data_IF_587881625158
#
_entry.id   IF_587881625158
#
_cell.length_a   1.000
_cell.length_b   1.000
_cell.length_c   1.000
_cell.angle_alpha   90.00
_cell.angle_beta   90.00
_cell.angle_gamma   90.00
#
_symmetry.space_group_name_H-M   'P 1'
#
loop_
_entity.id
_entity.type
_entity.pdbx_description
1 polymer ?
#
# COMPACT_ATOMS: atom_id res chain seq x y z
N UNK A 1 2.82 -2.31 24.87
CA UNK A 1 3.48 -2.16 23.44
C UNK A 1 2.99 -1.23 22.53
N UNK A 2 3.25 -1.24 21.43
CA UNK A 2 2.84 -0.71 20.19
C UNK A 2 1.42 -1.34 19.61
N UNK A 3 0.78 -2.63 20.33
CA UNK A 3 -0.05 -3.48 20.14
C UNK A 3 -1.66 -2.52 20.24
N UNK A 4 -1.29 -1.35 21.81
CA UNK A 4 -2.63 -0.56 21.65
C UNK A 4 -2.60 0.37 20.60
N UNK A 5 -2.17 0.75 19.78
CA UNK A 5 -2.41 1.49 18.45
C UNK A 5 -3.28 0.88 17.70
N UNK A 6 -3.18 -0.50 17.68
CA UNK A 6 -3.96 -1.47 16.33
C UNK A 6 -5.59 -1.34 17.48
N UNK A 7 -5.17 -1.19 18.85
CA UNK A 7 -6.99 -1.03 19.41
C UNK A 7 -7.92 0.27 19.11
N UNK A 8 -7.31 1.05 18.25
CA UNK A 8 -8.52 2.04 17.96
C UNK A 8 -8.04 3.23 16.49
N UNK A 9 -6.89 2.13 15.79
CA UNK A 9 -6.92 2.48 14.41
C UNK A 9 -6.98 1.31 13.84
N UNK A 10 -7.69 1.87 12.60
CA UNK A 10 -7.94 0.67 11.66
C UNK A 10 -7.04 0.47 10.32
N UNK A 11 -6.75 -0.33 10.70
CA UNK A 11 -5.38 -1.24 9.87
C UNK A 11 -5.50 -2.67 9.45
N UNK A 12 -5.54 -3.16 8.11
CA UNK A 12 -5.13 -4.59 8.49
C UNK A 12 -4.39 -4.99 9.45
N UNK A 13 -3.30 -4.53 9.81
CA UNK A 13 -2.83 -5.14 11.16
C UNK A 13 -3.61 -5.27 12.06
N UNK A 14 -4.68 -5.10 12.67
CA UNK A 14 -5.57 -5.43 14.09
C UNK A 14 -6.40 -6.83 13.63
N UNK A 15 -6.71 -7.17 12.33
CA UNK A 15 -7.15 -8.33 12.32
C UNK A 15 -6.47 -9.70 12.01
N UNK A 16 -5.17 -9.26 11.64
CA UNK A 16 -4.26 -10.27 11.41
C UNK A 16 -3.93 -10.76 12.50
N UNK A 17 -3.47 -9.42 13.29
CA UNK A 17 -3.22 -10.26 14.71
C UNK A 17 -4.04 -10.90 15.56
N UNK A 18 -5.65 -10.66 15.30
CA UNK A 18 -6.48 -11.34 16.32
C UNK A 18 -6.61 -13.17 15.11
N UNK A 19 -6.31 -12.76 13.96
CA UNK A 19 -6.67 -14.01 13.54
C UNK A 19 -5.37 -14.96 13.90
N UNK A 20 -3.85 -14.27 13.92
CA UNK A 20 -2.80 -14.91 14.32
C UNK A 20 -2.93 -15.69 15.87
N UNK A 21 -3.08 -14.44 16.32
CA UNK A 21 -3.54 -15.45 17.88
C UNK A 21 -4.46 -16.52 17.89
N UNK A 22 -5.94 -16.42 17.17
CA UNK A 22 -6.62 -17.50 17.40
C UNK A 22 -6.06 -18.80 16.71
N UNK A 23 -5.24 -18.47 15.56
CA UNK A 23 -4.28 -19.53 15.07
C UNK A 23 -3.28 -20.61 15.59
N UNK A 24 -2.69 -19.27 16.95
CA UNK A 24 -1.89 -20.30 17.57
C UNK A 24 -2.45 -21.19 18.79
N UNK A 25 -3.58 -20.26 19.53
CA UNK A 25 -4.55 -21.08 20.72
C UNK A 25 -4.83 -22.04 19.76
N UNK A 26 -5.63 -22.16 19.19
CA UNK A 26 -6.51 -23.43 18.42
C UNK A 26 -4.85 -24.45 17.79
N UNK A 27 -3.93 -24.04 17.13
CA UNK A 27 -2.42 -25.04 17.17
C UNK A 27 -1.99 -25.52 18.22
N UNK A 28 -2.00 -24.74 19.74
CA UNK A 28 -1.53 -25.82 20.78
C UNK A 28 -2.76 -26.90 20.69
N UNK A 29 -3.81 -26.61 20.35
CA UNK A 29 -4.88 -27.86 20.88
C UNK A 29 -4.88 -28.52 19.91
N UNK A 30 -4.58 -28.71 18.66
CA UNK A 30 -4.37 -28.99 17.70
C UNK A 30 -2.91 -30.25 17.69
N UNK A 31 -1.89 -29.61 17.92
CA UNK A 31 -0.62 -30.15 18.32
C UNK A 31 -1.14 -31.66 19.60
N UNK A 32 -2.05 -30.90 21.03
CA UNK A 32 -2.47 -31.98 21.74
C UNK A 32 -3.39 -33.10 20.83
N UNK A 33 -4.32 -32.93 20.23
CA UNK A 33 -5.73 -33.39 19.81
C UNK A 33 -6.19 -33.25 18.55
N UNK A 34 -6.11 -34.06 17.87
CA UNK A 34 -6.11 -33.70 16.27
C UNK A 34 -8.04 -34.36 16.28
N UNK A 35 -8.64 -33.48 16.03
CA UNK A 35 -9.81 -33.00 16.17
C UNK A 35 -10.15 -32.02 14.41
N UNK A 36 -11.29 -33.13 13.55
CA UNK A 36 -11.52 -31.97 13.16
C UNK A 36 -12.49 -30.81 12.89
N UNK A 37 -13.02 -30.71 14.44
CA UNK A 37 -13.19 -29.44 14.62
C UNK A 37 -12.41 -27.95 15.01
N UNK A 38 -11.38 -28.66 15.34
CA UNK A 38 -10.14 -27.75 15.63
C UNK A 38 -9.02 -27.22 14.36
N UNK A 39 -9.29 -28.35 13.73
CA UNK A 39 -9.26 -28.42 12.18
C UNK A 39 -9.72 -27.31 10.95
N UNK A 40 -11.11 -27.72 11.85
CA UNK A 40 -11.79 -26.16 10.90
C UNK A 40 -11.52 -24.96 11.71
N UNK A 41 -11.62 -24.79 12.57
CA UNK A 41 -11.62 -23.26 13.56
C UNK A 41 -9.48 -23.07 13.03
N UNK A 42 -9.13 -23.66 12.71
CA UNK A 42 -7.71 -23.64 12.41
C UNK A 42 -7.75 -22.92 11.00
N UNK A 43 -8.39 -24.00 10.01
CA UNK A 43 -8.35 -23.35 8.61
C UNK A 43 -9.63 -21.61 8.47
N UNK A 44 -10.20 -21.44 9.42
CA UNK A 44 -10.89 -20.08 9.34
C UNK A 44 -9.83 -18.93 10.28
N UNK A 45 -8.79 -18.99 11.13
CA UNK A 45 -7.92 -18.39 11.53
C UNK A 45 -7.23 -18.29 10.09
N UNK A 46 -6.46 -19.31 9.89
CA UNK A 46 -5.43 -19.28 8.92
C UNK A 46 -6.13 -17.80 7.42
N UNK A 47 -7.92 -18.58 6.88
CA UNK A 47 -7.66 -17.85 5.92
C UNK A 47 -8.29 -16.08 6.24
N UNK A 48 -8.92 -16.25 7.76
CA UNK A 48 -8.61 -14.56 8.28
C UNK A 48 -7.68 -13.67 8.09
N UNK A 49 -6.95 -14.75 8.58
CA UNK A 49 -4.86 -14.14 9.00
C UNK A 49 -4.60 -13.59 7.19
N UNK A 50 -4.59 -14.40 6.41
CA UNK A 50 -4.73 -14.25 4.89
C UNK A 50 -5.18 -13.50 4.21
N UNK A 51 -6.86 -13.05 4.60
CA UNK A 51 -7.79 -11.86 4.07
C UNK A 51 -7.39 -10.56 4.43
N UNK A 52 -6.44 -10.89 6.00
CA UNK A 52 -5.91 -9.59 6.59
C UNK A 52 -4.70 -8.76 5.65
N UNK A 53 -3.79 -9.94 6.09
CA UNK A 53 -2.26 -9.35 4.84
C UNK A 53 -1.91 -10.48 4.64
N UNK A 54 -0.85 -10.41 3.41
CA UNK A 54 -0.18 -11.31 2.81
C UNK A 54 0.84 -11.94 3.97
N UNK A 55 1.28 -11.21 4.83
CA UNK A 55 2.37 -11.84 5.86
C UNK A 55 1.80 -13.04 6.73
N UNK A 56 0.91 -13.03 6.87
CA UNK A 56 0.16 -14.45 6.90
C UNK A 56 0.84 -15.73 6.43
N UNK A 57 1.47 -15.69 5.48
CA UNK A 57 2.21 -16.78 4.89
C UNK A 57 3.87 -17.00 5.34
N UNK A 58 3.86 -15.75 6.04
CA UNK A 58 5.23 -16.41 6.93
C UNK A 58 4.71 -17.14 8.43
N UNK A 59 3.55 -16.92 8.82
CA UNK A 59 3.18 -17.81 9.87
C UNK A 59 2.70 -19.20 9.54
N UNK A 60 2.23 -19.40 8.59
CA UNK A 60 2.41 -20.75 7.69
C UNK A 60 3.70 -21.72 7.47
N UNK A 61 4.30 -21.06 6.73
CA UNK A 61 5.57 -21.68 6.55
C UNK A 61 6.60 -21.96 7.37
N UNK A 62 7.06 -20.96 8.47
CA UNK A 62 7.71 -20.87 9.49
C UNK A 62 7.40 -21.76 10.80
N UNK A 63 6.08 -21.95 10.96
CA UNK A 63 4.75 -23.13 11.44
C UNK A 63 5.34 -24.34 11.09
N UNK A 64 5.51 -24.80 9.65
CA UNK A 64 5.91 -26.24 9.35
C UNK A 64 7.55 -25.91 9.33
N UNK A 65 8.57 -25.50 8.96
CA UNK A 65 9.65 -25.55 9.29
C UNK A 65 9.65 -25.66 10.35
N UNK A 66 8.79 -25.12 11.95
CA UNK A 66 8.93 -25.55 12.69
C UNK A 66 8.90 -27.15 13.43
N UNK A 67 7.52 -27.68 12.23
CA UNK A 67 7.22 -28.93 12.86
C UNK A 67 6.71 -29.61 11.38
N UNK A 68 8.26 -30.59 10.82
CA UNK A 68 7.85 -30.99 9.61
C UNK A 68 6.84 -32.06 9.58
N UNK A 69 6.52 -32.83 10.85
CA UNK A 69 6.03 -33.58 10.77
C UNK A 69 4.12 -33.29 11.19
N UNK A 70 3.81 -32.17 10.28
CA UNK A 70 2.81 -31.97 9.98
C UNK A 70 2.45 -32.33 8.93
N UNK A 71 3.27 -32.77 8.30
CA UNK A 71 2.98 -32.83 6.75
C UNK A 71 2.73 -34.24 6.57
N UNK A 72 2.66 -35.10 7.53
CA UNK A 72 2.38 -36.19 7.46
C UNK A 72 0.95 -36.86 8.31
N UNK A 73 0.28 -35.79 9.10
CA UNK A 73 -0.90 -35.80 9.05
C UNK A 73 -2.18 -35.42 8.48
N UNK A 74 -3.48 -36.18 8.15
CA UNK A 74 -4.43 -36.20 6.93
C UNK A 74 -5.28 -34.75 7.54
N UNK A 75 -5.71 -34.37 8.28
CA UNK A 75 -6.11 -33.51 9.23
C UNK A 75 -5.12 -32.13 8.61
N UNK A 76 -4.00 -32.05 8.49
CA UNK A 76 -3.27 -30.90 8.29
C UNK A 76 -4.01 -30.66 6.93
N UNK A 77 -3.66 -31.98 6.01
CA UNK A 77 -4.19 -31.74 4.44
C UNK A 77 -5.62 -31.20 4.46
N UNK A 78 -6.54 -31.43 4.95
CA UNK A 78 -7.81 -30.72 5.51
C UNK A 78 -8.02 -29.23 5.88
N UNK A 79 -7.13 -28.97 6.66
CA UNK A 79 -6.62 -27.68 6.92
C UNK A 79 -6.05 -26.86 5.69
N UNK A 80 -5.21 -27.23 4.85
CA UNK A 80 -4.84 -26.96 3.52
C UNK A 80 -5.85 -26.54 2.88
N UNK A 81 -6.56 -27.74 2.34
CA UNK A 81 -7.69 -27.51 1.63
C UNK A 81 -8.77 -26.64 1.47
N UNK A 82 -9.33 -26.30 3.06
CA UNK A 82 -9.92 -25.70 3.21
C UNK A 82 -10.05 -24.20 3.61
N UNK A 83 -8.74 -23.90 4.01
CA UNK A 83 -8.00 -22.42 4.09
C UNK A 83 -7.99 -22.21 2.36
N UNK A 84 -7.50 -22.93 1.10
CA UNK A 84 -7.74 -22.75 0.00
C UNK A 84 -8.90 -22.11 -0.68
N UNK A 85 -9.80 -22.93 -0.18
CA UNK A 85 -10.94 -23.11 -0.99
C UNK A 85 -11.78 -21.83 -0.31
N UNK A 86 -11.56 -21.45 0.74
CA UNK A 86 -12.30 -20.65 1.37
C UNK A 86 -11.76 -19.15 0.86
N UNK A 87 -10.13 -19.35 0.70
CA UNK A 87 -9.26 -17.63 0.15
C UNK A 87 -9.84 -17.64 -1.76
N UNK A 88 -10.12 -18.75 -2.60
CA UNK A 88 -10.32 -19.14 -4.09
C UNK A 88 -11.07 -17.80 -4.46
N UNK A 89 -12.16 -17.39 -3.52
CA UNK A 89 -12.77 -15.67 -4.61
C UNK A 89 -11.49 -14.99 -4.14
N UNK A 90 -10.69 -14.61 -3.18
CA UNK A 90 -9.76 -13.54 -3.14
C UNK A 90 -8.70 -14.27 -4.42
N UNK A 91 -8.34 -15.10 -4.90
CA UNK A 91 -7.63 -15.48 -5.99
C UNK A 91 -7.92 -15.58 -8.08
N UNK A 92 -9.42 -15.97 -7.41
CA UNK A 92 -10.26 -15.33 -8.86
C UNK A 92 -10.23 -13.96 -8.70
N UNK A 93 -10.63 -13.32 -7.82
CA UNK A 93 -10.35 -11.81 -8.22
C UNK A 93 -9.02 -11.26 -8.60
N UNK A 94 -8.29 -11.39 -7.84
CA UNK A 94 -6.92 -10.88 -8.72
C UNK A 94 -6.43 -11.75 -10.19
N UNK A 95 -6.43 -13.01 -10.25
CA UNK A 95 -6.38 -13.40 -11.50
C UNK A 95 -7.36 -12.48 -12.63
N UNK A 96 -8.64 -11.96 -12.31
CA UNK A 96 -9.54 -11.70 -13.27
C UNK A 96 -9.18 -9.91 -12.96
N UNK A 97 -8.08 -9.78 -12.19
CA UNK A 97 -7.31 -8.29 -12.56
C UNK A 97 -6.54 -7.95 -12.70
N UNK A 98 -5.49 -8.96 -13.17
CA UNK A 98 -4.14 -8.79 -13.45
C UNK A 98 -3.63 -8.50 -12.38
N UNK A 99 -3.46 -9.43 -10.77
CA UNK A 99 -2.98 -9.70 -9.87
C UNK A 99 -2.40 -8.16 -9.37
N UNK A 100 -3.65 -7.14 -9.05
CA UNK A 100 -3.05 -5.89 -8.41
C UNK A 100 -2.43 -5.91 -7.37
N UNK A 101 -2.86 -6.80 -6.34
CA UNK A 101 -2.27 -6.52 -4.86
C UNK A 101 -0.48 -7.02 -5.06
N UNK A 102 -0.22 -8.23 -6.12
CA UNK A 102 1.17 -8.92 -6.47
C UNK A 102 2.11 -7.58 -7.08
N UNK A 103 1.29 -6.54 -8.08
CA UNK A 103 2.42 -6.05 -8.77
C UNK A 103 2.50 -4.90 -7.77
N UNK A 104 1.42 -3.99 -7.04
CA UNK A 104 1.96 -3.14 -5.96
C UNK A 104 3.13 -3.39 -4.71
N UNK A 105 3.29 -4.85 -4.47
CA UNK A 105 3.89 -4.74 -3.92
C UNK A 105 5.54 -5.56 -4.12
N UNK A 106 5.73 -6.05 -5.39
CA UNK A 106 6.38 -6.82 -5.97
C UNK A 106 7.27 -5.88 -6.95
N UNK A 107 6.44 -4.70 -7.56
CA UNK A 107 7.06 -3.97 -8.69
C UNK A 107 6.81 -2.26 -7.97
N UNK A 108 6.25 -1.85 -7.84
CA UNK A 108 5.62 -0.61 -6.89
C UNK A 108 6.12 -0.12 -5.93
N UNK A 109 6.86 -0.90 -5.22
CA UNK A 109 7.50 -0.51 -3.68
C UNK A 109 8.92 -1.04 -3.79
N UNK A 110 9.70 -1.43 -4.85
CA UNK A 110 11.14 -1.69 -4.55
C UNK A 110 11.70 -0.21 -4.69
N UNK A 111 12.42 0.20 -3.87
CA UNK A 111 13.78 1.40 -3.41
C UNK A 111 14.28 0.95 -4.77
N UNK A 112 14.60 2.52 -5.73
CA UNK A 112 15.93 2.61 -6.41
C UNK A 112 17.10 2.10 -6.16
N UNK A 113 17.41 2.43 -4.85
CA UNK A 113 19.07 2.07 -4.77
C UNK A 113 19.15 1.38 -2.90
N UNK A 114 19.70 0.89 -2.72
CA UNK A 114 19.77 0.21 -1.24
C UNK A 114 20.42 1.47 -0.39
N UNK A 115 19.45 1.67 1.02
CA UNK A 115 20.60 2.51 1.73
C UNK A 115 20.73 2.18 3.03
N UNK A 116 21.38 2.27 3.53
CA UNK A 116 22.35 1.77 5.09
C UNK A 116 21.64 2.21 6.01
N UNK A 117 20.53 3.07 6.12
CA UNK A 117 19.53 3.47 6.78
C UNK A 117 18.16 2.52 7.24
N UNK A 118 18.11 1.30 5.97
CA UNK A 118 16.58 1.18 5.87
C UNK A 118 17.04 -0.40 7.03
N UNK A 119 18.10 -0.62 7.06
CA UNK A 119 18.56 -1.39 8.14
C UNK A 119 19.08 -1.13 9.05
N UNK A 120 19.38 -0.01 9.65
CA UNK A 120 19.73 0.08 11.39
C UNK A 120 18.02 0.77 11.59
N UNK A 121 17.15 1.62 10.92
CA UNK A 121 16.69 2.08 11.52
C UNK A 121 15.37 1.17 11.58
N UNK A 122 15.30 0.20 10.77
CA UNK A 122 14.64 -1.17 11.28
C UNK A 122 14.76 -1.42 12.38
N UNK A 123 16.00 -2.18 12.91
CA UNK A 123 16.37 -2.59 13.86
C UNK A 123 15.82 -2.20 14.97
N UNK A 124 16.67 -0.70 15.00
CA UNK A 124 15.88 -0.22 16.06
C UNK A 124 14.55 0.07 16.23
N UNK A 125 13.95 0.24 15.20
CA UNK A 125 12.01 0.03 15.19
C UNK A 125 11.47 -1.04 15.74
N UNK A 126 12.18 -2.29 15.66
CA UNK A 126 11.87 -3.59 15.93
C UNK A 126 12.17 -3.36 17.85
N UNK A 127 13.17 -2.81 18.17
CA UNK A 127 13.32 -2.81 19.69
C UNK A 127 11.81 -1.63 20.21
N UNK A 128 11.69 -0.40 19.64
CA UNK A 128 10.96 0.42 20.05
C UNK A 128 9.16 0.15 19.97
N UNK A 129 9.38 -1.13 18.69
CA UNK A 129 7.90 -1.72 18.70
C UNK A 129 7.88 -2.73 19.98
N UNK A 130 9.00 -3.21 20.58
CA UNK A 130 8.30 -4.69 21.29
C UNK A 130 8.10 -3.54 22.92
N UNK A 131 8.80 -2.07 22.95
CA UNK A 131 8.73 -1.35 23.97
C UNK A 131 9.78 -0.21 24.60
N UNK A 132 9.45 0.99 24.23
CA UNK A 132 10.52 1.90 24.05
C UNK A 132 11.59 1.55 25.00
N UNK A 133 11.54 1.13 26.45
CA UNK A 133 12.44 0.68 27.51
C UNK A 133 12.63 -0.05 27.55
N UNK A 134 11.72 -1.58 27.64
CA UNK A 134 11.99 -3.04 27.84
C UNK A 134 12.06 -3.65 26.53
N UNK A 135 12.10 -3.05 25.33
CA UNK A 135 11.53 -3.89 23.85
C UNK A 135 13.73 -4.92 23.99
N UNK A 136 14.56 -3.89 24.24
CA UNK A 136 15.82 -5.10 24.35
C UNK A 136 16.39 -5.86 25.36
N UNK A 137 15.25 -5.99 26.62
CA UNK A 137 15.26 -6.95 27.15
C UNK A 137 14.61 -8.30 26.76
N UNK A 138 13.16 -8.07 26.46
CA UNK A 138 12.58 -8.99 25.90
C UNK A 138 13.15 -10.31 24.51
N UNK A 139 14.32 -9.02 23.75
CA UNK A 139 15.27 -9.44 22.42
C UNK A 139 15.95 -10.86 23.48
N UNK A 140 16.84 -10.04 24.35
CA UNK A 140 17.46 -10.76 25.12
C UNK A 140 16.80 -12.17 25.56
N UNK A 141 15.76 -12.20 26.21
CA UNK A 141 15.23 -13.01 26.86
C UNK A 141 15.23 -14.16 25.84
N UNK A 142 14.67 -13.50 24.99
CA UNK A 142 13.80 -14.92 23.87
C UNK A 142 15.43 -15.34 23.19
N UNK A 143 16.42 -14.33 23.17
CA UNK A 143 17.67 -15.32 22.11
C UNK A 143 18.30 -16.50 23.32
N UNK A 144 18.36 -15.79 24.72
CA UNK A 144 18.24 -17.16 25.80
C UNK A 144 17.37 -18.25 25.99
N UNK A 145 15.73 -17.99 24.93
CA UNK A 145 15.00 -19.16 25.47
C UNK A 145 15.43 -20.29 24.56
N UNK A 146 15.20 -21.48 25.32
CA UNK A 146 15.19 -22.92 24.43
C UNK A 146 14.27 -23.56 25.16
N UNK A 147 13.30 -23.42 23.59
CA UNK A 147 12.38 -24.33 23.29
C UNK A 147 12.12 -25.92 23.67
N UNK A 148 11.21 -26.06 24.33
CA UNK A 148 11.02 -27.64 25.54
C UNK A 148 10.08 -28.40 24.57
N UNK A 149 9.12 -27.96 24.00
CA UNK A 149 8.30 -28.80 23.20
C UNK A 149 8.14 -27.60 21.25
N UNK A 150 7.29 -28.83 21.11
CA UNK A 150 6.84 -28.23 19.58
C UNK A 150 5.65 -26.68 19.03
N UNK A 151 5.45 -26.81 20.12
CA UNK A 151 4.51 -25.50 20.49
C UNK A 151 5.81 -24.00 20.39
N UNK A 152 6.52 -24.10 21.42
CA UNK A 152 7.46 -23.25 22.19
C UNK A 152 8.65 -23.26 20.31
N UNK A 153 9.07 -23.96 20.54
CA UNK A 153 9.88 -24.06 19.19
C UNK A 153 9.23 -23.50 18.07
N UNK A 154 7.72 -23.64 17.67
CA UNK A 154 6.88 -22.99 16.57
C UNK A 154 6.78 -21.62 17.03
N UNK A 155 7.24 -21.27 18.24
CA UNK A 155 6.88 -19.79 18.05
C UNK A 155 8.35 -19.01 18.01
N UNK A 156 9.35 -19.84 18.54
CA UNK A 156 10.64 -18.80 18.22
C UNK A 156 10.84 -19.01 16.55
N UNK A 157 10.31 -20.38 16.28
CA UNK A 157 10.92 -20.18 14.54
C UNK A 157 10.08 -18.90 13.57
N UNK A 158 8.65 -18.49 14.00
CA UNK A 158 7.71 -17.83 13.75
C UNK A 158 8.35 -16.01 14.18
N UNK A 159 8.48 -16.24 15.07
CA UNK A 159 9.51 -14.97 15.40
C UNK A 159 10.48 -14.70 14.64
N UNK A 160 11.66 -15.04 15.24
CA UNK A 160 12.96 -15.10 14.43
C UNK A 160 12.77 -15.03 13.31
N UNK A 161 12.37 -16.19 12.44
CA UNK A 161 12.39 -16.24 11.19
C UNK A 161 11.18 -15.03 10.39
N UNK A 162 10.51 -14.15 11.14
CA UNK A 162 10.10 -12.66 10.97
C UNK A 162 10.37 -11.68 10.58
N UNK A 163 11.46 -11.79 11.72
CA UNK A 163 12.89 -10.64 11.82
C UNK A 163 13.37 -10.92 10.87
N UNK A 164 14.03 -11.98 10.34
CA UNK A 164 15.48 -12.32 9.46
C UNK A 164 14.49 -12.22 7.91
N UNK A 165 13.42 -12.63 8.05
CA UNK A 165 12.31 -12.47 6.41
C UNK A 165 12.81 -10.53 6.35
N UNK A 166 12.16 -10.12 7.18
CA UNK A 166 12.56 -8.27 7.19
C UNK A 166 13.97 -8.11 7.24
N UNK A 167 14.18 -8.17 7.95
CA UNK A 167 15.86 -8.02 7.60
C UNK A 167 16.45 -8.34 6.61
N UNK A 168 16.19 -9.11 5.78
CA UNK A 168 16.73 -9.55 4.42
C UNK A 168 16.43 -8.41 3.57
N UNK A 169 14.55 -8.07 3.56
CA UNK A 169 13.71 -7.28 2.67
C UNK A 169 14.34 -5.84 2.91
N UNK A 170 15.23 -5.48 4.24
CA UNK A 170 15.83 -4.09 4.06
C UNK A 170 16.82 -3.92 3.07
N UNK A 171 17.31 -4.88 2.39
CA UNK A 171 17.93 -4.54 1.48
C UNK A 171 17.22 -4.14 0.17
N UNK A 172 16.18 -4.29 -0.40
CA UNK A 172 15.35 -3.54 -1.11
C UNK A 172 14.73 -2.67 -1.22
N UNK A 173 13.85 -2.92 -0.04
CA UNK A 173 13.32 -1.61 0.38
C UNK A 173 13.47 -1.11 1.98
N UNK A 174 12.79 -0.06 2.23
CA UNK A 174 12.25 0.90 3.55
C UNK A 174 10.83 0.17 4.10
N UNK A 175 11.83 -1.23 5.15
CA UNK A 175 10.79 -1.96 5.81
C UNK A 175 9.88 -1.02 6.26
N UNK A 176 8.78 -0.77 7.01
CA UNK A 176 8.16 0.52 7.95
C UNK A 176 8.01 -0.92 8.92
N UNK A 177 8.66 -0.61 10.22
CA UNK A 177 8.49 -1.24 11.69
C UNK A 177 7.59 -2.42 11.91
N UNK A 178 5.98 -1.45 11.70
CA UNK A 178 4.86 -2.66 12.07
C UNK A 178 4.85 -3.72 11.00
N UNK A 179 5.49 -4.15 9.65
CA UNK A 179 5.53 -5.01 8.84
C UNK A 179 5.63 -6.41 9.47
N UNK A 180 6.40 -6.28 10.77
CA UNK A 180 6.59 -7.41 11.68
C UNK A 180 5.83 -7.94 12.41
N UNK A 181 4.56 -7.04 12.43
CA UNK A 181 3.56 -7.54 13.89
C UNK A 181 3.27 -8.96 13.75
N UNK A 182 3.39 -9.25 12.86
CA UNK A 182 2.54 -11.39 12.90
C UNK A 182 3.91 -11.87 13.77
N UNK A 183 4.66 -11.44 13.66
CA UNK A 183 6.10 -12.04 14.45
C UNK A 183 6.48 -11.30 16.20
N UNK A 184 5.78 -9.92 15.97
CA UNK A 184 5.34 -9.55 17.21
C UNK A 184 4.30 -10.57 18.42
N UNK A 185 3.86 -11.55 17.60
CA UNK A 185 2.17 -12.45 18.42
C UNK A 185 3.14 -13.59 19.04
N UNK A 186 3.68 -13.73 18.59
CA UNK A 186 4.79 -15.36 18.88
C UNK A 186 5.92 -14.86 19.72
N UNK A 187 6.38 -13.22 19.70
CA UNK A 187 7.33 -12.55 20.63
C UNK A 187 6.20 -13.06 21.94
N UNK A 188 5.56 -12.28 22.17
CA UNK A 188 4.77 -11.84 23.53
C UNK A 188 4.40 -13.17 24.63
N UNK A 189 4.12 -14.56 23.87
CA UNK A 189 3.85 -15.58 24.13
C UNK A 189 5.26 -16.28 24.69
N UNK A 190 6.26 -16.26 23.65
CA UNK A 190 7.70 -16.46 24.38
C UNK A 190 8.47 -15.53 25.15
N UNK A 191 7.92 -14.51 26.04
CA UNK A 191 8.12 -13.46 26.78
C UNK A 191 7.05 -14.19 28.21
N UNK A 192 5.86 -14.27 27.71
CA UNK A 192 5.44 -14.76 29.17
C UNK A 192 5.79 -16.24 29.44
N UNK A 193 5.91 -16.96 28.82
CA UNK A 193 6.60 -18.67 29.13
C UNK A 193 8.00 -18.61 29.65
N UNK A 194 8.91 -17.41 28.92
CA UNK A 194 10.22 -17.41 29.16
C UNK A 194 10.23 -16.47 30.89
N UNK A 195 9.26 -15.75 31.36
CA UNK A 195 9.39 -14.98 32.45
C UNK A 195 8.77 -16.25 33.54
N UNK A 196 7.74 -17.17 33.43
CA UNK A 196 7.12 -18.17 34.26
C UNK A 196 7.74 -18.69 35.51
N UNK A 197 9.29 -19.90 34.81
CA UNK A 197 10.14 -20.00 36.01
C UNK A 197 11.21 -19.56 36.50
N UNK A 198 11.34 -18.03 36.33
CA UNK A 198 12.21 -17.33 36.80
C UNK A 198 11.85 -15.97 37.90
N UNK A 199 12.39 -15.64 39.05
CA UNK A 199 12.46 -14.44 39.53
C UNK A 199 12.02 -13.33 38.75
N UNK A 200 11.25 -12.97 38.47
CA UNK A 200 11.60 -11.65 37.35
C UNK A 200 12.54 -10.52 38.01
N UNK A 201 13.46 -9.83 37.50
CA UNK A 201 14.37 -8.94 38.27
C UNK A 201 13.46 -7.92 39.05
N UNK A 202 14.30 -7.48 40.17
CA UNK A 202 13.15 -6.51 40.78
C UNK A 202 13.13 -5.31 39.94
N UNK A 203 14.55 -4.34 39.11
CA UNK A 203 14.50 -3.37 38.11
C UNK A 203 13.15 -3.81 37.05
N UNK A 204 13.24 -4.70 37.12
CA UNK A 204 11.99 -4.60 35.75
C UNK A 204 10.48 -4.15 36.16
N UNK A 205 9.59 -4.04 37.41
CA UNK A 205 8.50 -4.13 37.10
C UNK A 205 8.49 -2.00 37.44
N UNK A 206 9.40 -1.38 37.88
CA UNK A 206 9.34 -0.02 37.62
C UNK A 206 9.25 0.70 36.33
N UNK A 207 10.51 -0.10 35.85
CA UNK A 207 10.44 -0.08 34.04
C UNK A 207 9.11 -0.67 33.97
N UNK A 208 8.83 -1.55 33.79
CA UNK A 208 7.40 -1.69 32.96
C UNK A 208 6.17 -0.65 33.54
N UNK A 209 5.87 -0.44 34.69
CA UNK A 209 5.24 1.01 35.24
C UNK A 209 5.44 2.00 34.10
N UNK A 210 6.69 2.51 34.46
CA UNK A 210 7.10 3.67 33.45
C UNK A 210 7.00 3.67 31.90
N UNK A 211 7.10 2.46 31.34
CA UNK A 211 6.73 2.17 30.50
C UNK A 211 4.89 1.95 29.78
N UNK A 212 4.19 1.90 30.54
CA UNK A 212 2.96 2.01 30.91
C UNK A 212 2.60 2.94 30.26
N UNK A 213 3.03 3.65 31.86
CA UNK A 213 2.96 5.30 32.36
C UNK A 213 2.97 6.17 30.65
N UNK A 214 4.41 5.96 30.09
CA UNK A 214 4.71 6.81 28.69
C UNK A 214 3.47 6.13 27.90
N UNK A 215 3.28 5.34 27.56
CA UNK A 215 2.18 4.57 26.83
C UNK A 215 0.67 5.50 26.82
N UNK A 216 0.42 5.29 28.59
CA UNK A 216 -1.10 6.16 28.82
C UNK A 216 -0.69 7.40 28.28
N UNK A 217 0.54 8.40 28.89
CA UNK A 217 0.99 9.72 28.27
C UNK A 217 0.08 9.79 27.29
N UNK A 218 0.82 9.23 25.96
CA UNK A 218 0.77 9.67 24.39
C UNK A 218 -0.77 9.07 24.29
N UNK A 219 -1.69 7.72 24.87
CA UNK A 219 -2.95 8.22 24.63
C UNK A 219 -4.07 8.76 25.13
N UNK A 220 -3.60 9.87 26.36
CA UNK A 220 -4.04 10.74 26.87
C UNK A 220 -3.84 11.53 25.99
N UNK A 221 -2.81 12.39 25.16
CA UNK A 221 -2.50 13.43 24.46
C UNK A 221 -3.12 13.48 23.33
N UNK A 222 -3.57 11.99 23.03
CA UNK A 222 -4.09 11.89 21.40
C UNK A 222 -5.70 11.94 21.77
N UNK A 223 -6.24 11.36 23.20
CA UNK A 223 -7.46 11.05 23.10
C UNK A 223 -8.30 12.88 23.82
N UNK A 224 -7.03 13.58 24.28
CA UNK A 224 -7.16 15.10 24.71
C UNK A 224 -7.14 16.37 23.96
N UNK A 225 -6.88 16.08 22.52
CA UNK A 225 -6.33 16.75 21.52
C UNK A 225 -5.12 17.57 21.94
N UNK A 226 -4.48 17.17 22.71
CA UNK A 226 -2.88 18.51 23.31
C UNK A 226 -2.41 19.03 22.15
N UNK A 227 -2.46 20.66 21.60
CA UNK A 227 -1.59 21.12 21.22
C UNK A 227 0.00 20.15 20.53
N UNK A 228 0.23 19.80 21.43
CA UNK A 228 1.51 19.16 21.31
C UNK A 228 1.57 17.93 20.33
N UNK A 229 0.39 17.00 20.45
CA UNK A 229 0.03 15.42 19.85
C UNK A 229 -0.80 16.17 18.68
N UNK A 230 -0.94 17.55 18.71
CA UNK A 230 -1.79 17.98 17.50
C UNK A 230 -0.65 18.08 16.14
N UNK A 231 0.21 18.69 16.81
CA UNK A 231 1.79 19.13 15.37
C UNK A 231 2.80 18.13 15.42
N UNK A 232 2.60 16.74 16.38
CA UNK A 232 3.98 15.89 15.96
C UNK A 232 3.30 15.08 14.78
N UNK A 233 4.47 14.90 13.63
CA UNK A 233 4.25 14.12 12.80
C UNK A 233 3.37 12.96 12.33
N UNK A 234 3.31 11.64 12.90
CA UNK A 234 2.03 10.64 12.21
C UNK A 234 0.88 11.18 13.16
N UNK A 235 1.24 11.61 14.70
CA UNK A 235 0.10 11.81 15.72
C UNK A 235 -1.22 13.07 14.96
N UNK A 236 -0.29 14.10 14.23
CA UNK A 236 -1.06 15.38 12.98
C UNK A 236 -2.16 14.56 12.34
N UNK A 237 -2.12 13.17 11.99
CA UNK A 237 -2.75 13.07 10.69
C UNK A 237 -4.47 12.14 11.55
N UNK A 238 -4.68 12.20 13.16
CA UNK A 238 -5.54 11.80 13.51
C UNK A 238 -6.56 13.03 13.86
N UNK A 239 -6.10 14.19 13.68
CA UNK A 239 -7.34 15.25 14.09
C UNK A 239 -7.59 15.75 12.92
N UNK A 240 -8.34 17.08 12.84
CA UNK A 240 -8.98 17.59 11.74
C UNK A 240 -9.58 16.91 10.92
N UNK A 241 -9.73 16.02 10.53
CA UNK A 241 -10.29 15.33 9.47
C UNK A 241 -12.07 15.38 9.53
N UNK A 242 -12.53 15.62 10.44
CA UNK A 242 -14.27 16.06 10.03
C UNK A 242 -14.54 17.25 9.88
N UNK A 243 -13.43 18.47 10.78
CA UNK A 243 -13.94 19.67 10.33
C UNK A 243 -12.85 20.06 8.70
N UNK A 244 -11.93 19.63 8.36
CA UNK A 244 -11.05 19.32 6.86
C UNK A 244 -12.51 19.08 6.06
N UNK A 245 -12.59 17.53 6.39
CA UNK A 245 -13.80 17.25 5.38
C UNK A 245 -14.87 17.95 5.47
N UNK A 246 -15.56 18.60 5.98
CA UNK A 246 -16.58 19.62 6.42
C UNK A 246 -16.48 20.97 5.66
N UNK A 247 -15.14 21.44 5.53
CA UNK A 247 -15.04 22.53 5.15
C UNK A 247 -15.23 22.40 3.30
N UNK A 248 -14.83 21.61 3.10
CA UNK A 248 -14.55 20.97 1.65
C UNK A 248 -15.90 20.31 0.99
N UNK A 249 -16.76 20.08 1.79
CA UNK A 249 -17.85 19.43 1.36
C UNK A 249 -19.16 20.49 1.71
N UNK A 250 -18.77 22.08 2.51
CA UNK A 250 -19.35 23.06 2.15
C UNK A 250 -19.63 23.75 0.78
N UNK A 251 -18.14 23.88 0.44
CA UNK A 251 -17.87 24.25 -0.59
C UNK A 251 -18.22 23.36 -2.31
N UNK A 252 -17.93 22.15 -2.19
CA UNK A 252 -18.27 21.05 -3.44
C UNK A 252 -19.54 20.64 -3.01
N UNK A 253 -20.07 20.96 -2.12
CA UNK A 253 -21.88 20.23 -2.12
C UNK A 253 -21.94 19.40 -1.95
N UNK A 254 -22.80 18.55 -3.47
CA UNK A 254 -23.16 17.29 -4.05
C UNK A 254 -22.15 17.11 -4.96
N UNK A 255 -21.36 18.20 -5.62
CA UNK A 255 -20.24 17.35 -6.73
C UNK A 255 -19.22 16.29 -6.31
N UNK A 256 -18.74 15.75 -6.86
CA UNK A 256 -17.58 14.41 -6.85
C UNK A 256 -16.28 15.60 -6.68
N UNK A 257 -15.49 15.06 -5.41
CA UNK A 257 -14.62 15.79 -5.23
C UNK A 257 -12.89 14.96 -5.58
N UNK A 258 -12.29 15.38 -6.26
CA UNK A 258 -11.23 14.73 -6.75
C UNK A 258 -10.02 15.03 -5.42
N UNK A 259 -8.90 14.39 -5.10
CA UNK A 259 -7.76 14.25 -4.93
C UNK A 259 -6.17 13.69 -5.26
N UNK A 260 -5.72 14.60 -5.88
CA UNK A 260 -4.77 14.17 -6.31
C UNK A 260 -3.71 12.94 -5.18
N UNK A 261 -2.70 11.99 -6.06
CA UNK A 261 -2.12 11.16 -5.20
C UNK A 261 -1.45 10.57 -4.01
N UNK A 262 -3.25 10.57 -3.87
CA UNK A 262 -3.33 9.80 -1.89
C UNK A 262 -4.86 9.30 -2.30
N UNK A 263 -4.47 7.98 -1.88
CA UNK A 263 -6.30 7.32 -1.09
C UNK A 263 -6.66 7.73 -0.13
N UNK A 264 -5.66 8.37 0.88
CA UNK A 264 -6.23 8.82 1.81
C UNK A 264 -7.49 9.51 2.71
N UNK A 265 -6.69 11.02 1.37
CA UNK A 265 -7.55 12.00 1.76
C UNK A 265 -9.13 11.73 0.82
N UNK A 266 -9.16 10.55 -0.32
CA UNK A 266 -10.67 10.75 -0.82
C UNK A 266 -11.41 9.77 0.35
N UNK A 267 -10.90 8.53 0.88
CA UNK A 267 -11.27 7.54 1.90
C UNK A 267 -11.81 8.03 3.12
N UNK A 268 -11.37 9.11 3.92
CA UNK A 268 -11.58 10.27 4.62
C UNK A 268 -12.92 10.73 4.54
N UNK A 269 -12.96 11.50 3.23
CA UNK A 269 -13.72 12.48 2.91
C UNK A 269 -15.10 11.67 2.78
N UNK A 270 -15.14 10.31 2.19
CA UNK A 270 -15.80 9.77 2.03
C UNK A 270 -16.71 8.97 2.93
N UNK A 271 -15.52 9.00 4.24
CA UNK A 271 -16.02 8.32 5.60
C UNK A 271 -16.94 9.24 6.38
N UNK A 272 -15.91 10.45 6.55
CA UNK A 272 -16.90 11.80 7.04
C UNK A 272 -18.00 12.13 6.65
N UNK A 273 -18.67 12.29 4.80
CA UNK A 273 -19.66 12.96 4.62
C UNK A 273 -20.57 11.83 4.19
N UNK A 274 -20.40 10.61 4.69
CA UNK A 274 -21.05 9.52 4.66
C UNK A 274 -21.43 9.21 2.78
N UNK A 275 -20.49 9.57 1.80
CA UNK A 275 -20.50 9.75 0.42
C UNK A 275 -20.16 9.36 -0.11
N UNK A 276 -19.89 8.85 -1.16
CA UNK A 276 -19.17 8.12 -2.67
C UNK A 276 -18.58 8.86 -3.36
N UNK A 277 -18.18 10.44 -3.15
CA UNK A 277 -18.09 10.99 -4.06
C UNK A 277 -16.80 11.48 -4.13
N UNK A 278 -15.95 11.22 -2.99
CA UNK A 278 -14.43 11.17 -2.88
C UNK A 278 -13.56 10.57 -4.08
N UNK A 279 -12.78 11.09 -4.75
CA UNK A 279 -12.16 9.93 -6.01
C UNK A 279 -10.73 10.32 -5.89
N UNK A 280 -9.69 9.39 -5.61
CA UNK A 280 -7.99 9.49 -6.00
C UNK A 280 -8.19 9.58 -7.20
N UNK A 281 -7.47 10.39 -7.73
CA UNK A 281 -6.55 11.03 -9.21
C UNK A 281 -4.84 10.32 -8.88
N UNK A 282 -4.37 8.86 -9.24
CA UNK A 282 -3.61 8.52 -9.43
C UNK A 282 -2.77 8.88 -10.26
N UNK A 283 -1.32 9.88 -10.57
CA UNK A 283 -1.15 10.62 -11.43
C UNK A 283 0.35 9.55 -11.43
N UNK A 284 0.80 9.94 -12.57
CA UNK A 284 2.64 9.01 -13.04
C UNK A 284 3.63 9.09 -11.84
N UNK A 285 3.24 10.00 -10.78
CA UNK A 285 4.40 9.97 -10.08
C UNK A 285 4.09 9.43 -8.42
N UNK A 286 2.89 8.73 -8.88
CA UNK A 286 2.10 8.06 -7.56
C UNK A 286 1.97 6.77 -8.21
N UNK A 287 1.55 5.31 -7.10
CA UNK A 287 0.94 4.35 -7.52
C UNK A 287 0.06 4.12 -7.65
N UNK A 288 -0.84 2.61 -7.99
CA UNK A 288 -1.85 2.67 -8.36
C UNK A 288 -2.43 2.49 -7.09
N UNK A 289 -3.41 2.58 -6.99
CA UNK A 289 -4.43 2.14 -5.54
C UNK A 289 -5.70 1.67 -6.01
N UNK A 290 -6.49 1.19 -4.95
CA UNK A 290 -8.02 0.49 -5.38
C UNK A 290 -9.15 1.55 -6.11
N UNK A 291 -8.83 2.90 -6.34
CA UNK A 291 -9.61 3.98 -6.70
C UNK A 291 -9.51 3.89 -8.67
N UNK A 292 -8.11 3.61 -8.98
CA UNK A 292 -8.24 3.03 -10.13
C UNK A 292 -8.89 1.63 -11.21
N UNK A 293 -9.53 0.50 -9.54
CA UNK A 293 -10.26 -0.60 -10.07
C UNK A 293 -11.66 -0.15 -10.13
N UNK A 294 -11.94 0.47 -9.36
CA UNK A 294 -13.55 1.41 -8.87
C UNK A 294 -14.03 1.86 -10.22
N UNK A 295 -15.62 1.41 -10.16
CA UNK A 295 -15.88 2.46 -11.31
C UNK A 295 -16.40 3.80 -11.13
N UNK A 296 -15.87 4.70 -10.40
CA UNK A 296 -15.87 5.87 -9.67
C UNK A 296 -15.86 6.65 -10.85
N UNK A 297 -14.48 6.70 -10.97
CA UNK A 297 -13.98 7.56 -12.68
C UNK A 297 -15.28 7.50 -13.84
N UNK A 298 -15.76 6.79 -14.02
CA UNK A 298 -16.88 6.37 -14.83
C UNK A 298 -18.13 7.46 -14.84
N UNK A 299 -18.49 7.19 -13.28
CA UNK A 299 -19.41 8.45 -13.31
C UNK A 299 -19.51 9.45 -12.95
N UNK A 300 -17.63 10.26 -12.92
CA UNK A 300 -17.18 11.45 -13.27
C UNK A 300 -17.13 12.01 -14.21
N UNK A 301 -17.29 11.06 -15.57
CA UNK A 301 -17.11 11.86 -16.62
C UNK A 301 -17.60 12.54 -17.61
N UNK A 302 -17.37 13.87 -17.75
CA UNK A 302 -18.21 15.05 -18.78
C UNK A 302 -18.90 15.79 -17.35
N UNK A 303 -18.93 15.21 -16.19
CA UNK A 303 -19.56 16.06 -15.24
C UNK A 303 -18.77 17.63 -14.07
N UNK A 304 -19.40 18.81 -13.83
CA UNK A 304 -18.34 19.46 -12.90
C UNK A 304 -18.09 18.83 -11.79
N UNK A 305 -16.99 19.04 -11.42
CA UNK A 305 -15.97 17.81 -10.30
C UNK A 305 -15.20 19.36 -9.52
N UNK A 306 -15.07 19.14 -7.77
CA UNK A 306 -14.52 19.74 -6.97
C UNK A 306 -12.94 19.54 -6.69
N UNK A 307 -12.03 19.95 -7.83
CA UNK A 307 -10.57 18.99 -7.61
C UNK A 307 -9.71 19.94 -6.20
N UNK A 308 -9.57 19.20 -5.22
CA UNK A 308 -8.17 19.84 -4.18
C UNK A 308 -7.27 19.42 -4.39
N UNK A 309 -6.58 20.54 -3.89
CA UNK A 309 -4.90 20.19 -4.01
C UNK A 309 -4.31 21.35 -2.80
N UNK A 310 -2.66 20.68 -2.89
CA UNK A 310 -2.36 21.34 -1.67
C UNK A 310 -1.62 22.84 -2.08
N UNK A 311 -1.55 22.84 -3.56
CA UNK A 311 -1.20 24.15 -3.94
C UNK A 311 -1.84 24.76 -5.53
N UNK A 312 -1.67 26.08 -5.81
CA UNK A 312 -2.94 26.62 -6.18
C UNK A 312 -2.54 26.44 -7.58
N UNK A 313 -3.59 25.50 -8.65
CA UNK A 313 -3.33 25.31 -10.10
C UNK A 313 -3.23 26.87 -10.84
N UNK A 314 -2.01 26.58 -11.76
CA UNK A 314 -1.90 28.02 -12.48
C UNK A 314 -3.33 27.34 -13.66
N UNK A 315 -3.19 28.76 -13.87
CA UNK A 315 -4.38 29.48 -14.96
C UNK A 315 -6.08 29.05 -14.68
N UNK A 316 -6.33 28.43 -13.07
CA UNK A 316 -7.56 27.84 -12.47
C UNK A 316 -7.99 28.88 -11.49
N UNK A 317 -9.18 29.29 -11.58
CA UNK A 317 -9.47 30.06 -10.34
C UNK A 317 -9.55 28.94 -9.17
N UNK A 318 -8.99 29.43 -7.45
CA UNK A 318 -9.00 28.74 -6.79
C UNK A 318 -9.87 28.98 -5.26
N UNK A 319 -10.51 28.39 -4.49
CA UNK A 319 -11.09 28.48 -3.73
C UNK A 319 -9.90 28.58 -2.97
N UNK A 320 -9.83 29.39 -1.68
CA UNK A 320 -8.95 29.35 -0.78
C UNK A 320 -9.40 28.82 0.58
N UNK A 321 -9.12 27.51 0.68
CA UNK A 321 -9.82 26.68 1.91
C UNK A 321 -9.14 26.75 3.21
N UNK A 322 -9.45 27.56 4.41
CA UNK A 322 -8.43 27.58 5.64
C UNK A 322 -9.26 26.36 6.26
N UNK A 323 -8.59 24.93 5.90
CA UNK A 323 -8.91 23.95 7.19
C UNK A 323 -7.77 23.55 8.10
N UNK A 324 -9.14 22.56 8.93
CA UNK A 324 -7.85 22.24 10.31
C UNK A 324 -6.82 21.49 9.89
N UNK A 325 -6.23 21.53 8.99
CA UNK A 325 -5.44 20.44 8.44
C UNK A 325 -4.04 21.42 7.93
N UNK A 326 -4.54 22.44 7.35
CA UNK A 326 -4.12 23.87 6.73
C UNK A 326 -4.54 24.10 5.57
N UNK A 327 -3.96 24.93 4.49
CA UNK A 327 -4.12 25.36 3.38
C UNK A 327 -5.00 24.77 1.78
N UNK A 328 -5.81 24.80 1.76
CA UNK A 328 -6.15 23.77 0.80
C UNK A 328 -6.51 24.98 -0.51
N UNK A 329 -6.17 24.69 -1.69
CA UNK A 329 -7.20 25.11 -2.83
C UNK A 329 -8.09 23.96 -4.09
N UNK A 330 -9.45 24.72 -3.91
CA UNK A 330 -10.20 23.78 -4.69
C UNK A 330 -10.28 24.61 -5.54
N UNK A 331 -10.91 23.53 -6.81
CA UNK A 331 -10.92 24.01 -8.46
C UNK A 331 -12.22 23.34 -8.91
N UNK A 332 -12.70 24.41 -9.14
CA UNK A 332 -14.22 23.92 -10.55
C UNK A 332 -13.63 23.19 -11.75
N UNK A 333 -13.99 22.52 -11.73
CA UNK A 333 -13.78 21.77 -13.19
C UNK A 333 -15.00 21.28 -13.52
N UNK A 334 -14.93 22.02 -15.21
CA UNK A 334 -16.54 21.50 -15.80
C UNK A 334 -15.82 20.86 -16.84
N UNK A 335 -16.72 19.79 -17.35
CA UNK A 335 -16.64 18.85 -18.07
C UNK A 335 -15.53 17.75 -17.89
N UNK A 336 -15.31 17.12 -16.70
CA UNK A 336 -14.15 16.32 -16.28
C UNK A 336 -13.83 15.22 -17.16
N UNK A 337 -12.76 15.08 -17.54
CA UNK A 337 -11.92 14.09 -18.75
C UNK A 337 -11.18 13.24 -17.79
N UNK A 338 -10.88 12.20 -17.85
CA UNK A 338 -9.47 11.05 -17.44
C UNK A 338 -9.92 10.04 -18.16
N UNK A 339 -8.29 9.41 -18.15
CA UNK A 339 -7.96 8.51 -18.84
C UNK A 339 -7.51 7.07 -17.74
N UNK A 340 -7.86 7.23 -16.81
CA UNK A 340 -7.02 6.60 -15.67
C UNK A 340 -6.66 4.62 -16.06
N UNK A 341 -7.55 4.05 -16.47
CA UNK A 341 -7.81 2.89 -17.27
C UNK A 341 -7.73 2.86 -18.81
N UNK A 342 -7.39 3.53 -19.25
CA UNK A 342 -6.59 3.59 -20.86
C UNK A 342 -5.20 3.12 -20.53
N UNK A 343 -5.03 1.95 -21.02
CA UNK A 343 -3.45 1.33 -21.18
C UNK A 343 -2.90 1.73 -22.31
N UNK A 344 -1.09 1.59 -22.34
CA UNK A 344 -0.36 1.64 -23.33
C UNK A 344 0.77 0.86 -23.33
N UNK A 345 0.89 -0.18 -23.97
CA UNK A 345 1.34 -1.62 -24.03
C UNK A 345 2.71 -1.16 -25.39
N UNK A 346 3.54 -1.49 -24.97
CA UNK A 346 4.73 -1.22 -25.76
C UNK A 346 5.38 -2.66 -25.58
N UNK A 347 5.79 -3.51 -27.37
CA UNK A 347 6.41 -4.96 -27.26
C UNK A 347 7.41 -5.34 -26.34
N UNK A 348 8.53 -4.12 -26.29
CA UNK A 348 9.71 -4.26 -25.94
C UNK A 348 9.76 -3.88 -24.16
N UNK A 349 10.49 -4.31 -23.25
CA UNK A 349 10.46 -4.14 -21.80
C UNK A 349 11.39 -3.47 -21.16
N UNK A 350 12.52 -3.38 -22.51
CA UNK A 350 13.80 -2.94 -22.38
C UNK A 350 14.11 -2.24 -23.84
N UNK A 351 15.24 -1.39 -24.31
CA UNK A 351 15.09 -0.57 -25.08
C UNK A 351 17.02 0.05 -24.97
N UNK A 352 17.21 -0.46 -26.34
CA UNK A 352 19.08 0.20 -26.29
C UNK A 352 19.27 0.78 -27.25
N UNK A 353 19.62 1.87 -27.40
CA UNK A 353 19.89 2.84 -28.70
C UNK A 353 21.08 3.53 -28.46
N UNK A 354 21.27 4.13 -29.45
CA UNK A 354 22.49 5.37 -29.59
C UNK A 354 21.46 6.97 -29.29
N UNK A 355 22.29 7.25 -28.52
CA UNK A 355 22.10 8.82 -28.26
C UNK A 355 21.72 9.94 -29.42
N UNK A 356 20.65 10.47 -29.09
CA UNK A 356 20.20 11.38 -30.11
C UNK A 356 19.39 11.02 -31.40
N UNK A 357 19.24 9.50 -31.19
CA UNK A 357 18.49 8.97 -32.56
C UNK A 357 16.49 9.38 -31.80
N UNK A 358 16.16 9.16 -33.27
CA UNK A 358 14.77 8.71 -33.05
C UNK A 358 14.78 6.91 -33.43
N UNK A 359 13.57 6.62 -32.54
CA UNK A 359 13.08 4.61 -32.43
C UNK A 359 11.52 4.91 -33.20
N UNK A 360 11.15 4.73 -34.27
CA UNK A 360 9.85 4.06 -34.05
C UNK A 360 9.40 3.00 -33.22
N UNK A 361 8.50 3.40 -32.40
CA UNK A 361 7.54 2.55 -31.21
C UNK A 361 6.42 2.24 -31.90
N UNK A 362 6.29 1.05 -31.95
CA UNK A 362 4.35 0.62 -32.10
C UNK A 362 3.74 0.35 -30.40
N UNK A 363 2.95 1.54 -30.80
CA UNK A 363 2.07 1.39 -28.93
C UNK A 363 0.88 1.05 -29.35
N UNK A 364 0.45 -0.37 -28.54
CA UNK A 364 -0.52 -1.05 -28.31
C UNK A 364 -1.71 -0.03 -27.24
N UNK A 365 -2.35 0.78 -27.66
CA UNK A 365 -3.51 1.57 -26.92
C UNK A 365 -4.86 0.56 -26.62
N UNK A 366 -4.81 -0.06 -25.36
CA UNK A 366 -6.27 -0.52 -25.06
C UNK A 366 -7.35 0.30 -24.29
N UNK A 367 -8.92 0.15 -24.16
CA UNK A 367 -9.51 0.87 -23.56
C UNK A 367 -10.02 -0.06 -22.82
N UNK A 368 -9.87 0.19 -21.22
CA UNK A 368 -10.17 -1.08 -19.83
C UNK A 368 -11.87 0.20 -19.74
N UNK A 369 -12.12 0.89 -20.40
CA UNK A 369 -13.08 1.46 -19.59
C UNK A 369 -14.48 0.25 -20.45
N UNK A 370 -15.70 0.13 -19.78
CA UNK A 370 -16.84 -0.11 -19.57
C UNK A 370 -17.53 0.65 -21.21
N UNK A 371 -16.88 1.50 -21.25
CA UNK A 371 -17.75 2.40 -22.60
C UNK A 371 -17.05 2.75 -23.68
N UNK A 372 -17.66 3.49 -24.42
CA UNK A 372 -16.74 3.98 -25.59
C UNK A 372 -15.07 5.35 -25.42
N UNK A 373 -14.50 5.24 -25.44
CA UNK A 373 -13.48 6.76 -25.27
C UNK A 373 -13.00 6.97 -26.63
N UNK A 374 -13.03 7.99 -26.77
CA UNK A 374 -12.47 9.67 -27.86
C UNK A 374 -11.47 9.90 -27.19
N UNK A 375 -10.78 10.73 -28.09
CA UNK A 375 -9.16 11.31 -27.84
C UNK A 375 -9.92 12.93 -28.27
N UNK A 376 -10.41 13.24 -28.84
CA UNK A 376 -10.66 14.57 -29.72
C UNK A 376 -11.26 15.70 -28.38
N UNK A 377 -10.35 16.60 -28.95
CA UNK A 377 -9.98 17.93 -28.19
C UNK A 377 -11.05 18.77 -29.03
N UNK A 378 -11.92 18.89 -30.15
CA UNK A 378 -13.52 19.54 -30.66
C UNK A 378 -14.02 19.89 -29.44
N UNK A 379 -14.46 20.95 -29.05
CA UNK A 379 -15.35 21.29 -27.97
C UNK A 379 -14.90 21.33 -26.30
N UNK A 380 -13.55 20.72 -26.29
CA UNK A 380 -13.35 20.42 -25.01
C UNK A 380 -12.55 21.69 -24.56
N UNK A 381 -12.54 22.08 -22.85
CA UNK A 381 -11.77 23.15 -22.53
C UNK A 381 -10.55 22.72 -21.86
N UNK A 382 -10.18 21.37 -21.42
CA UNK A 382 -8.52 21.05 -21.58
C UNK A 382 -8.20 19.96 -22.65
N UNK A 383 -7.42 19.48 -22.73
CA UNK A 383 -7.12 19.09 -24.41
C UNK A 383 -6.39 17.44 -23.63
N UNK A 384 -6.63 16.37 -24.59
CA UNK A 384 -5.72 15.37 -24.07
C UNK A 384 -4.72 15.26 -24.84
N UNK A 385 -3.89 14.58 -24.58
CA UNK A 385 -2.48 14.29 -24.81
C UNK A 385 -1.59 12.48 -24.30
N UNK A 386 -1.24 11.92 -25.63
CA UNK A 386 -0.72 10.94 -25.25
C UNK A 386 1.10 11.84 -25.07
N UNK A 387 1.72 11.79 -24.34
CA UNK A 387 2.79 12.20 -23.77
C UNK A 387 4.01 10.74 -23.10
N UNK A 388 5.07 10.79 -24.33
CA UNK A 388 6.42 10.17 -23.83
C UNK A 388 7.24 10.78 -22.74
N UNK A 389 7.47 10.21 -21.28
CA UNK A 389 8.29 10.81 -20.42
C UNK A 389 9.72 10.21 -20.54
N UNK A 390 10.65 10.51 -20.18
CA UNK A 390 12.01 10.11 -20.39
C UNK A 390 12.67 10.40 -18.41
N UNK A 391 12.74 9.88 -17.49
CA UNK A 391 12.83 9.67 -16.40
C UNK A 391 14.17 9.12 -16.23
N UNK A 392 14.82 9.80 -15.23
CA UNK A 392 16.17 9.25 -14.27
C UNK A 392 16.03 9.51 -12.98
N UNK A 393 15.71 8.39 -11.96
CA UNK A 393 15.04 8.71 -10.74
C UNK A 393 13.94 9.37 -10.72
N UNK A 394 13.42 10.22 -9.63
CA UNK A 394 11.77 11.12 -9.78
C UNK A 394 12.16 11.79 -10.71
N UNK A 395 13.76 12.54 -11.75
CA UNK A 395 13.56 13.54 -12.42
C UNK A 395 13.50 13.78 -13.88
N UNK A 396 12.39 14.28 -14.35
CA UNK A 396 12.07 14.47 -15.66
C UNK A 396 13.06 14.66 -16.95
N UNK A 397 13.84 13.80 -17.84
CA UNK A 397 14.93 14.61 -17.89
C UNK A 397 14.46 15.24 -19.72
N UNK A 398 13.26 14.30 -20.19
CA UNK A 398 12.45 14.48 -21.69
C UNK A 398 11.19 14.93 -21.76
N UNK A 399 10.50 15.20 -21.81
CA UNK A 399 9.13 14.59 -22.57
C UNK A 399 8.44 14.93 -23.63
N UNK A 400 7.84 14.18 -24.59
CA UNK A 400 7.52 14.02 -25.76
C UNK A 400 6.02 14.03 -26.13
N UNK A 401 5.17 14.89 -26.71
CA UNK A 401 3.63 14.45 -27.07
C UNK A 401 3.91 13.87 -28.29
N UNK A 402 2.63 12.98 -28.23
CA UNK A 402 2.32 12.39 -29.83
C UNK A 402 1.72 13.65 -31.10
N UNK A 403 1.59 12.72 -31.68
CA UNK A 403 1.51 13.65 -33.09
C UNK A 403 0.04 14.28 -33.37
N UNK A 404 -1.13 15.01 -33.84
CA UNK A 404 -2.12 15.37 -33.65
C UNK A 404 -3.09 14.30 -34.32
N UNK A 405 -2.80 13.37 -35.14
CA UNK A 405 -3.50 11.96 -35.28
C UNK A 405 -3.54 11.31 -33.94
N UNK A 406 -3.08 11.21 -32.79
CA UNK A 406 -3.57 10.55 -31.96
C UNK A 406 -5.27 11.49 -31.37
N UNK A 407 -5.12 12.54 -31.14
CA UNK A 407 -6.74 13.04 -31.54
C UNK A 407 -7.82 12.18 -31.98
N UNK A 408 -7.50 12.10 -32.82
CA UNK A 408 -8.66 11.40 -33.92
C UNK A 408 -9.00 10.04 -33.80
N UNK A 409 -8.18 8.76 -32.67
CA UNK A 409 -8.45 7.66 -32.19
C UNK A 409 -9.87 7.94 -30.76
N UNK A 410 -10.36 6.46 -31.51
CA UNK A 410 -11.55 6.26 -30.79
C UNK A 410 -11.59 4.61 -30.58
N UNK A 411 -12.35 4.58 -29.61
CA UNK A 411 -12.19 3.22 -29.16
C UNK A 411 -13.56 2.84 -28.46
N UNK A 412 -14.25 1.54 -29.06
CA UNK A 412 -15.12 0.67 -28.12
C UNK A 412 -14.34 -0.02 -26.68
N UNK A 413 -15.35 -0.42 -26.23
CA UNK A 413 -14.77 -1.03 -24.81
C UNK A 413 -14.37 -2.24 -25.06
N UNK A 414 -13.18 -2.81 -24.81
CA UNK A 414 -12.06 -3.58 -24.68
C UNK A 414 -11.20 -3.22 -25.93
N UNK A 415 -11.10 -2.41 -26.78
CA UNK A 415 -10.35 -2.29 -28.44
C UNK A 415 -9.64 -2.12 -27.96
N UNK A 416 -8.41 -2.87 -28.86
CA UNK A 416 -6.99 -2.28 -29.14
C UNK A 416 -6.69 -1.43 -30.39
N UNK A 417 -6.00 -0.25 -30.59
CA UNK A 417 -5.43 -0.14 -31.49
C UNK A 417 -4.19 0.27 -31.51
N UNK A 418 -3.36 -0.13 -32.86
CA UNK A 418 -1.55 -0.19 -33.00
C UNK A 418 -2.04 1.85 -32.81
N UNK A 419 -1.07 2.36 -32.35
CA UNK A 419 -0.75 3.98 -32.50
C UNK A 419 0.88 3.99 -32.95
N UNK A 420 0.97 4.44 -34.08
CA UNK A 420 2.71 4.48 -33.87
C UNK A 420 3.21 5.72 -33.61
N UNK A 421 4.39 5.77 -32.76
CA UNK A 421 5.13 6.80 -32.26
C UNK A 421 6.94 7.13 -32.42
N UNK A 422 6.89 8.45 -32.76
CA UNK A 422 8.27 8.23 -33.39
C UNK A 422 9.01 8.85 -31.88
N UNK A 423 9.84 8.43 -31.18
CA UNK A 423 10.71 8.43 -30.17
C UNK A 423 11.71 8.90 -30.11
N UNK A 424 12.26 10.78 -29.81
CA UNK A 424 13.58 11.32 -29.98
C UNK A 424 14.46 10.69 -28.39
N UNK A 425 15.46 10.59 -28.92
CA UNK A 425 15.89 9.80 -27.06
C UNK A 425 17.01 10.97 -27.13
N UNK A 426 17.26 11.54 -25.87
CA UNK A 426 18.22 12.31 -25.00
C UNK A 426 19.39 12.11 -25.47
N UNK A 427 20.29 13.18 -25.68
CA UNK A 427 21.36 13.41 -26.47
C UNK A 427 22.43 12.61 -25.14
N UNK A 428 22.38 12.29 -23.61
CA UNK A 428 23.13 11.92 -22.35
C UNK A 428 23.27 10.38 -22.57
N UNK A 429 24.27 10.00 -22.70
CA UNK A 429 24.07 8.82 -22.32
C UNK A 429 23.69 8.53 -20.76
N UNK A 430 23.63 6.81 -20.59
CA UNK A 430 22.85 6.33 -19.45
C UNK A 430 21.55 5.74 -19.26
N UNK A 431 20.96 4.89 -18.44
CA UNK A 431 19.81 4.22 -18.18
C UNK A 431 18.75 5.23 -17.71
N UNK A 432 17.71 5.02 -18.15
CA UNK A 432 16.12 5.68 -18.10
C UNK A 432 15.15 5.31 -17.83
N UNK A 433 14.10 5.72 -17.19
CA UNK A 433 13.03 4.95 -17.58
C UNK A 433 12.01 5.89 -17.98
N UNK A 434 11.87 4.81 -19.54
CA UNK A 434 10.32 5.37 -20.15
C UNK A 434 8.95 5.25 -19.71
N UNK A 435 8.18 6.21 -19.90
CA UNK A 435 6.71 5.67 -19.60
C UNK A 435 6.03 6.71 -20.67
N UNK A 436 4.50 6.14 -21.15
CA UNK A 436 3.79 6.74 -21.26
C UNK A 436 2.30 6.93 -20.61
N UNK A 437 2.03 8.24 -20.83
CA UNK A 437 0.89 9.35 -19.56
C UNK A 437 -0.14 9.81 -20.81
N UNK A 438 -1.52 9.17 -20.79
CA UNK A 438 -2.33 10.19 -21.65
C UNK A 438 -2.92 11.19 -20.31
N UNK A 439 -2.49 12.17 -20.78
CA UNK A 439 -3.05 13.53 -19.74
C UNK A 439 -4.20 14.21 -20.35
N UNK A 440 -4.91 14.17 -19.61
CA UNK A 440 -5.95 15.82 -19.79
C UNK A 440 -5.48 17.03 -18.38
N UNK A 441 -5.24 18.35 -19.08
CA UNK A 441 -5.07 19.48 -18.23
C UNK A 441 -5.80 19.22 -16.86
N UNK A 442 -6.24 19.94 -15.80
CA UNK A 442 -5.25 20.37 -14.99
C UNK A 442 -4.26 18.78 -14.62
N UNK A 443 -5.16 17.68 -14.51
CA UNK A 443 -4.51 16.63 -13.69
C UNK A 443 -3.15 16.07 -14.80
N UNK A 444 -2.04 15.76 -13.63
CA UNK A 444 -0.93 15.59 -14.20
C UNK A 444 -0.63 14.07 -15.45
N UNK A 445 -2.15 13.48 -15.00
CA UNK A 445 -1.34 12.23 -15.76
C UNK A 445 -1.16 10.77 -15.63
N UNK A 446 -2.22 10.36 -15.63
CA UNK A 446 -1.83 8.81 -14.74
C UNK A 446 -0.68 8.35 -15.90
N UNK A 447 -0.21 7.18 -14.58
CA UNK A 447 1.04 6.06 -15.48
C UNK A 447 0.32 5.07 -16.46
N UNK A 448 0.07 5.06 -18.13
CA UNK A 448 -1.03 4.55 -18.86
C UNK A 448 -0.06 3.42 -19.68
N UNK A 449 1.38 3.26 -19.00
CA UNK A 449 2.34 1.98 -19.80
C UNK A 449 3.09 1.48 -18.29
N UNK A 450 3.64 0.10 -18.32
CA UNK A 450 4.57 0.29 -17.75
C UNK A 450 6.21 0.65 -17.50
N UNK A 451 6.95 0.96 -16.69
CA UNK A 451 7.40 1.85 -16.78
C UNK A 451 9.15 0.34 -18.05
N UNK A 452 9.54 1.10 -18.64
CA UNK A 452 10.50 0.37 -19.95
C UNK A 452 11.87 0.95 -19.52
N UNK A 453 12.58 -0.46 -19.50
CA UNK A 453 14.26 0.41 -19.10
C UNK A 453 14.86 1.10 -20.72
N UNK A 454 15.07 2.07 -20.35
CA UNK A 454 15.73 2.88 -21.75
C UNK A 454 17.36 3.57 -21.46
N UNK A 455 17.83 2.39 -21.88
CA UNK A 455 19.93 2.53 -21.93
C UNK A 455 20.47 3.24 -23.31
N UNK A 456 20.75 4.03 -22.82
CA UNK A 456 21.15 5.72 -23.74
C UNK A 456 22.99 5.03 -24.13
N UNK A 457 23.55 4.98 -25.24
CA UNK A 457 24.69 4.36 -25.55
C UNK A 457 25.15 5.52 -26.18
#
# INVERSE_FOLDING_TARGET
>A
SIFHIFGFTTTPDAPLFFFGTLFYFFYQQYLEKDKPGIAILLSLSLVGALYSKYHAVLLVVFTLIANPKLLSRKSFWLIAASTLILFLPHIFWQINHDFPSLKYHLKEREADHYQFQFTYLFLIGQLFMAGPLVGWFWFYRIVKFRPTDVFTRTLVFNFVGTIIFFLANTLKVAVQPHWTLIGFLPMVMLVLIALQPQHKPKWLQPILFLNLFLLLLMRFGLMLKNPVSMKIGVLKSYFGNPEWTNSIRQKARNAYVIFPDQFQNPSWYSYYTNSQKGFAYDSRFYRRTQFDIWPIEDSLQQKRIYYVTDAPLNEISADKLNTAKGIFYGHWIDQFRSYQKMQVEVDSAQIQISAGKTIPLQLKIKNEYAKPVNFSNAGQHFPVVLRAYVMQGDSMISNQMAEPDFNQLQFKPGEIKSYPFNLKTPLKKGNYNLLFSIKSPPFAGPRSSPVINLTIQ
#
